data_IF_171345323266
#
_entry.id   IF_171345323266
#
_cell.length_a   1.000
_cell.length_b   1.000
_cell.length_c   1.000
_cell.angle_alpha   90.00
_cell.angle_beta   90.00
_cell.angle_gamma   90.00
#
_symmetry.space_group_name_H-M   'P 1'
#
loop_
_entity.id
_entity.type
_entity.pdbx_description
1 polymer ?
#
# COMPACT_ATOMS: atom_id res chain seq x y z
N UNK A 1 -2.99 -1.98 43.27
CA UNK A 1 -2.29 -1.93 41.70
C UNK A 1 -1.91 -2.93 40.99
N UNK A 2 -1.35 -3.82 41.68
CA UNK A 2 -0.95 -5.02 40.35
C UNK A 2 -1.61 -5.64 39.71
N UNK A 3 -3.21 -5.42 39.68
CA UNK A 3 -4.21 -6.06 38.53
C UNK A 3 -4.59 -5.28 37.55
N UNK A 4 -4.01 -3.60 37.64
CA UNK A 4 -4.34 -3.37 36.70
C UNK A 4 -2.76 -3.47 35.66
N UNK A 5 -1.64 -3.66 36.03
CA UNK A 5 -0.36 -3.91 35.45
C UNK A 5 -0.28 -5.71 35.08
N UNK A 6 -1.51 -6.24 35.62
CA UNK A 6 -1.73 -7.69 35.06
C UNK A 6 -2.60 -7.53 33.36
N UNK A 7 -3.40 -6.90 33.95
CA UNK A 7 -4.38 -6.61 32.88
C UNK A 7 -4.37 -5.69 31.82
N UNK A 8 -2.97 -4.53 31.79
CA UNK A 8 -2.55 -3.72 30.59
C UNK A 8 -1.46 -4.80 29.94
N UNK A 9 -0.86 -5.54 30.90
CA UNK A 9 0.23 -6.91 30.13
C UNK A 9 -0.86 -7.91 29.55
N UNK A 10 -1.96 -8.29 29.66
CA UNK A 10 -2.99 -9.33 28.84
C UNK A 10 -3.40 -8.81 27.77
N UNK A 11 -3.99 -7.11 27.74
CA UNK A 11 -4.09 -6.41 26.36
C UNK A 11 -3.40 -6.65 25.02
N UNK A 12 -1.66 -6.06 25.77
CA UNK A 12 -0.40 -6.27 24.81
C UNK A 12 -0.34 -7.24 24.76
N UNK A 13 -0.66 -8.27 24.99
CA UNK A 13 -0.14 -9.95 24.71
C UNK A 13 -0.92 -10.22 23.84
N UNK A 14 -2.63 -9.97 23.79
CA UNK A 14 -3.39 -9.99 22.67
C UNK A 14 -3.58 -9.45 21.04
N UNK A 15 -2.98 -8.62 21.47
CA UNK A 15 -1.81 -7.74 20.08
C UNK A 15 -0.78 -7.65 18.98
N UNK A 16 -0.24 -8.79 19.90
CA UNK A 16 1.16 -9.26 19.38
C UNK A 16 0.66 -10.21 17.88
N UNK A 17 0.69 -9.65 17.01
CA UNK A 17 0.77 -10.23 15.88
C UNK A 17 2.24 -10.60 15.47
N UNK A 18 2.95 -12.35 15.63
CA UNK A 18 3.91 -12.70 15.44
C UNK A 18 4.37 -12.60 13.94
N UNK A 19 3.78 -12.56 12.98
CA UNK A 19 3.97 -12.36 11.69
C UNK A 19 4.03 -10.56 11.79
N UNK A 20 4.36 -9.85 12.09
CA UNK A 20 4.22 -8.00 11.96
C UNK A 20 5.65 -7.65 10.99
N UNK A 21 5.46 -6.97 10.78
CA UNK A 21 6.46 -6.44 9.61
C UNK A 21 7.75 -6.27 10.21
N UNK A 22 8.11 -5.85 11.35
CA UNK A 22 9.29 -5.59 12.19
C UNK A 22 9.81 -7.09 12.46
N UNK A 23 8.95 -8.21 12.98
CA UNK A 23 9.42 -9.54 13.05
C UNK A 23 10.11 -10.15 11.75
N UNK A 24 9.47 -9.47 10.04
CA UNK A 24 9.61 -10.14 9.37
C UNK A 24 11.29 -9.29 8.65
N UNK A 25 11.49 -8.46 9.05
CA UNK A 25 12.15 -7.54 9.03
C UNK A 25 13.61 -7.88 9.34
N UNK A 26 13.60 -7.99 11.09
CA UNK A 26 14.51 -8.74 11.84
C UNK A 26 14.84 -9.92 11.48
N UNK A 27 14.05 -10.67 11.84
CA UNK A 27 14.27 -12.29 11.39
C UNK A 27 13.53 -13.08 10.28
N UNK A 28 13.21 -12.38 9.15
CA UNK A 28 13.27 -13.15 7.58
C UNK A 28 14.58 -13.16 7.38
N UNK A 29 14.36 -14.44 6.66
CA UNK A 29 15.74 -14.95 5.45
C UNK A 29 15.54 -13.94 4.55
N UNK A 30 17.07 -14.46 4.13
CA UNK A 30 17.09 -13.46 2.38
C UNK A 30 16.02 -13.71 1.64
N UNK A 31 15.10 -14.29 1.55
CA UNK A 31 13.90 -14.09 0.43
C UNK A 31 13.43 -13.32 0.85
N UNK A 32 12.72 -13.57 2.19
CA UNK A 32 11.98 -12.85 3.15
C UNK A 32 12.05 -11.21 3.06
N UNK A 33 13.72 -11.04 3.04
CA UNK A 33 13.93 -9.39 2.75
C UNK A 33 13.92 -9.31 1.69
N UNK A 34 14.65 -10.01 0.67
CA UNK A 34 14.45 -10.01 -0.82
C UNK A 34 12.95 -8.61 -1.02
N UNK A 35 12.07 -9.98 -0.56
CA UNK A 35 10.33 -9.13 -0.38
C UNK A 35 10.11 -7.80 -0.73
N UNK A 36 11.32 -7.68 0.25
CA UNK A 36 11.05 -6.02 0.77
C UNK A 36 11.72 -4.80 -0.64
N UNK A 37 12.52 -5.55 -1.81
CA UNK A 37 12.45 -4.71 -2.53
C UNK A 37 11.97 -5.27 -3.91
N UNK A 38 11.45 -6.44 -3.76
CA UNK A 38 10.73 -7.00 -5.16
C UNK A 38 9.50 -7.89 -4.15
N UNK A 39 8.24 -7.14 -4.22
CA UNK A 39 7.06 -7.81 -3.64
C UNK A 39 6.71 -9.10 -4.31
N UNK A 40 6.42 -10.08 -3.44
CA UNK A 40 6.32 -11.43 -3.68
C UNK A 40 6.87 -12.61 -4.18
N UNK A 41 8.30 -12.21 -4.09
CA UNK A 41 9.54 -13.27 -4.18
C UNK A 41 9.52 -13.99 -3.21
N UNK A 42 9.49 -13.62 -1.96
CA UNK A 42 9.83 -15.16 -1.03
C UNK A 42 8.17 -15.84 -0.87
N UNK A 43 6.95 -15.29 -1.52
CA UNK A 43 5.89 -16.34 -1.77
C UNK A 43 6.29 -16.99 -2.96
N UNK A 44 6.83 -16.74 -4.16
CA UNK A 44 6.95 -17.54 -5.31
C UNK A 44 8.09 -18.27 -4.95
N UNK A 45 9.40 -18.05 -4.18
CA UNK A 45 10.41 -19.10 -3.95
C UNK A 45 9.80 -20.11 -3.20
N UNK A 46 8.52 -19.86 -2.34
CA UNK A 46 7.98 -21.23 -1.01
C UNK A 46 6.87 -21.63 -1.78
N UNK A 47 6.70 -21.80 -2.85
CA UNK A 47 5.46 -22.22 -3.82
C UNK A 47 4.01 -21.63 -3.95
N UNK A 48 3.95 -20.51 -3.40
CA UNK A 48 2.94 -19.63 -3.14
C UNK A 48 2.51 -18.93 -4.33
N UNK A 49 2.39 -19.19 -5.71
CA UNK A 49 3.05 -18.71 -7.40
C UNK A 49 1.65 -17.58 -7.40
N UNK A 50 0.42 -18.47 -7.60
CA UNK A 50 -0.92 -16.92 -7.19
C UNK A 50 -0.54 -15.90 -6.50
N UNK A 51 -0.15 -15.91 -5.10
CA UNK A 51 -0.01 -15.20 -4.22
C UNK A 51 1.32 -13.87 -4.86
N UNK A 52 2.57 -14.93 -5.17
CA UNK A 52 3.65 -14.31 -5.00
C UNK A 52 3.26 -12.98 -6.69
N UNK A 53 3.16 -13.89 -7.72
CA UNK A 53 2.61 -12.68 -9.07
C UNK A 53 1.51 -12.18 -8.96
N UNK A 54 0.55 -12.01 -8.22
CA UNK A 54 -0.19 -11.01 -8.12
C UNK A 54 0.47 -9.82 -7.43
N UNK A 55 1.01 -9.62 -6.38
CA UNK A 55 1.68 -8.92 -5.72
C UNK A 55 2.87 -8.07 -6.72
N UNK A 56 3.89 -9.16 -7.80
CA UNK A 56 4.21 -8.89 -8.75
C UNK A 56 3.66 -7.88 -9.11
N UNK A 57 2.60 -8.45 -10.15
CA UNK A 57 1.51 -7.56 -10.93
C UNK A 57 1.47 -6.06 -10.13
N UNK A 58 0.99 -6.28 -9.08
CA UNK A 58 0.38 -5.15 -8.11
C UNK A 58 1.90 -3.83 -8.27
N UNK A 59 2.97 -4.29 -8.24
CA UNK A 59 4.15 -3.48 -7.92
C UNK A 59 4.78 -3.15 -9.47
N UNK A 60 4.63 -4.00 -10.63
CA UNK A 60 4.88 -3.26 -11.98
C UNK A 60 3.78 -2.18 -12.55
N UNK A 61 2.53 -2.50 -12.25
CA UNK A 61 1.42 -1.67 -12.32
C UNK A 61 1.58 -0.44 -11.98
N UNK A 62 2.10 -0.19 -10.61
CA UNK A 62 2.10 1.01 -9.56
C UNK A 62 3.45 1.49 -10.46
N UNK A 63 4.34 1.09 -10.47
CA UNK A 63 5.65 1.26 -10.60
C UNK A 63 5.68 2.45 -12.52
N UNK A 64 4.81 1.31 -13.62
CA UNK A 64 3.99 2.03 -14.41
C UNK A 64 3.25 3.08 -14.74
N UNK A 65 2.45 2.97 -13.50
CA UNK A 65 1.60 4.09 -13.10
C UNK A 65 2.58 5.38 -12.60
N UNK A 66 3.05 4.93 -12.18
CA UNK A 66 4.21 6.28 -11.18
C UNK A 66 4.87 7.03 -11.73
N UNK A 67 5.33 6.04 -13.39
CA UNK A 67 6.16 6.53 -14.14
C UNK A 67 5.26 7.83 -15.27
N UNK A 68 4.36 6.92 -15.87
CA UNK A 68 3.47 7.09 -16.67
C UNK A 68 2.38 8.86 -16.58
N UNK A 69 1.80 9.05 -15.26
CA UNK A 69 1.36 9.91 -14.58
C UNK A 69 1.08 10.02 -13.15
N UNK A 70 1.53 9.34 -12.05
CA UNK A 70 1.40 9.71 -10.78
C UNK A 70 2.36 10.42 -10.57
N UNK A 71 3.99 10.58 -10.86
CA UNK A 71 4.55 11.01 -10.56
C UNK A 71 4.51 12.87 -10.88
N UNK A 72 4.07 12.93 -12.00
CA UNK A 72 3.71 14.37 -12.54
C UNK A 72 2.79 14.66 -11.27
N UNK A 73 1.63 13.67 -11.56
CA UNK A 73 0.69 14.96 -10.57
C UNK A 73 0.60 15.08 -8.51
N UNK A 74 1.92 14.18 -8.72
CA UNK A 74 2.42 14.37 -6.88
C UNK A 74 3.33 15.79 -7.23
N UNK A 75 3.85 16.03 -7.88
CA UNK A 75 4.89 17.50 -8.28
C UNK A 75 4.05 18.30 -8.42
N UNK A 76 2.41 18.45 -9.51
CA UNK A 76 2.25 18.89 -9.41
C UNK A 76 0.93 19.65 -8.38
N UNK A 77 0.92 18.78 -7.28
CA UNK A 77 0.00 18.79 -6.36
C UNK A 77 0.76 20.09 -5.44
N UNK A 78 2.19 20.18 -5.57
CA UNK A 78 3.11 21.21 -4.73
C UNK A 78 3.46 22.51 -5.86
N UNK A 79 3.00 22.18 -6.53
CA UNK A 79 3.23 23.98 -7.44
C UNK A 79 1.58 24.42 -7.79
N UNK A 80 0.74 23.76 -6.91
CA UNK A 80 -1.21 24.49 -7.16
C UNK A 80 -1.08 26.11 -6.80
N UNK A 81 -1.51 26.56 -8.02
CA UNK A 81 -1.87 27.84 -8.40
C UNK A 81 -0.39 29.15 -8.89
N UNK A 82 0.52 28.37 -9.35
CA UNK A 82 2.05 28.81 -10.03
C UNK A 82 1.40 29.77 -11.08
N UNK A 83 0.00 29.41 -12.07
CA UNK A 83 -0.31 30.21 -12.77
C UNK A 83 -1.73 31.05 -12.55
N UNK A 84 -2.11 32.25 -12.21
CA UNK A 84 -2.86 32.76 -12.14
C UNK A 84 -3.69 33.66 -13.70
N UNK A 85 -5.08 33.40 -13.62
CA UNK A 85 -5.47 33.99 -14.85
C UNK A 85 -5.58 35.50 -14.63
N UNK A 86 -4.66 35.87 -15.59
CA UNK A 86 -4.74 37.30 -15.78
C UNK A 86 -5.54 37.71 -17.17
N UNK A 87 -5.97 38.69 -17.01
CA UNK A 87 -6.84 39.80 -18.37
C UNK A 87 -5.80 40.61 -18.78
N UNK A 88 -5.55 40.17 -20.10
CA UNK A 88 -4.49 41.10 -21.17
C UNK A 88 -5.15 40.84 -22.40
N UNK A 89 -5.23 42.81 -23.55
CA UNK A 89 -5.75 42.91 -24.04
C UNK A 89 -4.78 42.74 -25.28
N UNK A 90 -5.70 42.02 -26.35
CA UNK A 90 -5.20 41.51 -27.25
C UNK A 90 -5.44 42.44 -28.78
N UNK A 91 -4.06 43.21 -28.85
CA UNK A 91 -4.43 44.65 -30.08
C UNK A 91 -5.09 44.38 -31.08
N UNK A 92 -4.89 42.62 -31.27
CA UNK A 92 -5.32 42.47 -33.00
C UNK A 92 -6.86 42.07 -33.08
N UNK A 93 -7.49 41.45 -31.57
CA UNK A 93 -8.52 41.70 -31.91
C UNK A 93 -9.64 42.65 -31.19
N UNK A 94 -8.74 43.28 -30.43
CA UNK A 94 -9.18 45.00 -29.60
C UNK A 94 -10.10 44.03 -28.42
N UNK A 95 -10.11 43.02 -28.20
CA UNK A 95 -10.89 42.45 -27.11
C UNK A 95 -10.03 41.97 -25.56
N UNK A 96 -10.48 41.94 -24.19
CA UNK A 96 -9.43 41.21 -23.11
C UNK A 96 -9.56 39.84 -23.57
N UNK A 97 -8.79 39.25 -23.37
CA UNK A 97 -8.54 37.81 -23.48
C UNK A 97 -8.15 37.18 -21.81
N UNK A 98 -8.58 36.40 -21.68
CA UNK A 98 -7.96 35.62 -20.29
C UNK A 98 -6.62 34.96 -20.67
N UNK A 99 -5.55 34.98 -20.08
CA UNK A 99 -4.36 34.05 -19.99
C UNK A 99 -4.80 32.46 -19.18
N UNK A 100 -4.82 31.27 -20.31
CA UNK A 100 -5.04 30.36 -19.30
C UNK A 100 -4.76 29.64 -18.03
N UNK A 101 -5.42 30.29 -16.87
CA UNK A 101 -4.62 29.84 -15.62
C UNK A 101 -4.38 28.25 -15.66
N UNK A 102 -3.50 27.67 -14.17
CA UNK A 102 -2.79 26.38 -14.59
C UNK A 102 -4.37 25.70 -13.51
N UNK A 103 -4.76 24.14 -14.19
CA UNK A 103 -6.22 23.63 -13.84
C UNK A 103 -5.86 23.36 -12.49
N UNK A 104 -5.50 24.30 -11.51
CA UNK A 104 -5.33 24.12 -9.76
C UNK A 104 -6.02 22.71 -9.88
N UNK A 105 -7.51 23.04 -9.27
CA UNK A 105 -8.49 21.85 -9.03
C UNK A 105 -8.01 20.51 -9.60
N UNK A 106 -8.29 20.56 -10.76
CA UNK A 106 -7.51 19.36 -11.44
C UNK A 106 -6.04 18.56 -11.35
N UNK A 107 -5.18 19.53 -10.53
CA UNK A 107 -4.07 19.04 -10.19
C UNK A 107 -4.24 18.87 -9.29
N UNK A 108 -5.05 19.04 -7.99
CA UNK A 108 -5.29 19.11 -6.37
C UNK A 108 -5.75 18.04 -6.66
N UNK A 109 -6.98 17.57 -7.72
CA UNK A 109 -7.87 16.42 -7.57
C UNK A 109 -7.14 15.02 -7.94
N UNK A 110 -6.11 14.94 -8.62
CA UNK A 110 -5.19 13.82 -9.27
C UNK A 110 -3.95 14.01 -8.23
N UNK A 111 -3.57 14.84 -7.76
CA UNK A 111 -2.66 14.83 -6.96
C UNK A 111 -2.76 14.04 -5.85
N UNK A 112 -4.09 14.25 -5.10
CA UNK A 112 -5.06 13.90 -3.99
C UNK A 112 -5.15 12.44 -4.43
N UNK A 113 -6.16 12.24 -5.53
CA UNK A 113 -5.80 10.66 -5.91
C UNK A 113 -4.67 9.28 -6.03
N UNK A 114 -3.60 10.21 -6.57
CA UNK A 114 -2.41 9.68 -6.51
C UNK A 114 -1.50 9.33 -5.14
N UNK A 115 -1.86 9.86 -4.21
CA UNK A 115 -1.73 10.03 -3.02
C UNK A 115 -2.12 9.08 -2.33
N UNK A 116 -3.82 9.06 -2.26
CA UNK A 116 -4.31 7.61 -2.05
C UNK A 116 -3.99 6.19 -2.80
N UNK A 117 -3.70 6.36 -3.81
CA UNK A 117 -3.33 4.97 -4.31
C UNK A 117 -1.51 4.47 -3.95
N UNK A 118 -0.63 5.74 -3.83
CA UNK A 118 0.67 5.29 -3.42
C UNK A 118 0.27 4.87 -1.13
N UNK A 119 -0.57 5.45 -0.90
CA UNK A 119 -0.63 4.84 0.81
C UNK A 119 -1.54 3.35 0.25
N UNK A 120 -2.15 3.45 -0.41
CA UNK A 120 -2.56 2.01 -0.54
C UNK A 120 -1.63 1.32 -1.30
N UNK A 121 -0.61 1.43 -1.84
CA UNK A 121 0.40 0.67 -2.55
C UNK A 121 1.40 0.27 -1.05
N UNK A 122 1.79 1.19 -0.64
CA UNK A 122 2.64 0.84 0.65
C UNK A 122 2.22 -0.02 2.23
N UNK A 123 0.37 0.13 1.99
CA UNK A 123 -0.06 -1.05 2.39
C UNK A 123 -0.24 -2.32 1.81
N UNK A 124 -0.30 -2.55 0.39
CA UNK A 124 0.01 -3.70 -0.32
C UNK A 124 1.53 -4.36 0.24
N UNK A 125 2.15 -3.25 -0.19
CA UNK A 125 3.19 -3.57 0.04
C UNK A 125 4.24 -4.14 1.15
N UNK A 126 3.63 -3.95 2.58
CA UNK A 126 3.12 -4.46 3.51
C UNK A 126 2.97 -5.61 4.44
N UNK A 127 2.09 -5.94 3.84
CA UNK A 127 1.31 -7.41 3.37
C UNK A 127 2.01 -8.27 2.53
N UNK A 128 3.05 -7.87 1.22
CA UNK A 128 3.40 -8.66 0.58
C UNK A 128 4.44 -9.22 1.76
N UNK A 129 5.96 -8.65 2.37
CA UNK A 129 5.97 -9.02 3.07
C UNK A 129 5.96 -10.06 4.16
N UNK A 130 4.88 -9.01 4.88
CA UNK A 130 4.21 -9.65 6.01
C UNK A 130 3.71 -11.28 5.89
N UNK A 131 3.21 -11.50 4.74
CA UNK A 131 2.72 -12.89 3.82
C UNK A 131 3.88 -13.70 3.92
N UNK A 132 5.27 -13.33 3.23
CA UNK A 132 6.22 -13.69 2.94
C UNK A 132 6.58 -14.88 4.07
N UNK A 133 6.62 -13.48 5.08
CA UNK A 133 7.11 -14.07 6.86
C UNK A 133 6.42 -15.09 7.22
N UNK A 134 5.07 -15.21 7.45
CA UNK A 134 4.36 -16.25 7.53
C UNK A 134 4.54 -17.74 7.07
N UNK A 135 5.08 -17.40 5.63
CA UNK A 135 5.17 -18.74 4.83
C UNK A 135 6.10 -19.24 5.13
N UNK A 136 7.06 -18.28 5.48
CA UNK A 136 8.70 -18.79 6.03
C UNK A 136 8.70 -19.50 7.59
N UNK A 137 8.13 -19.30 8.35
CA UNK A 137 7.28 -19.59 9.63
C UNK A 137 6.73 -20.95 9.57
N UNK A 138 5.62 -20.93 8.51
CA UNK A 138 4.52 -22.54 7.93
C UNK A 138 5.97 -23.04 7.57
N UNK A 139 6.38 -23.18 6.96
CA UNK A 139 7.24 -24.27 6.35
C UNK A 139 8.65 -24.76 6.98
N UNK A 140 9.40 -23.72 7.81
CA UNK A 140 9.80 -23.98 8.44
C UNK A 140 9.02 -25.07 9.85
N UNK A 141 7.80 -24.82 10.19
CA UNK A 141 6.98 -25.81 11.00
C UNK A 141 6.42 -27.06 10.53
N UNK A 142 6.94 -27.51 9.21
CA UNK A 142 6.73 -28.69 8.43
C UNK A 142 5.43 -28.10 7.52
N UNK A 143 4.40 -27.11 7.95
CA UNK A 143 3.26 -26.99 7.32
C UNK A 143 3.29 -26.36 6.15
N UNK A 144 2.42 -26.59 4.96
CA UNK A 144 2.47 -26.07 3.77
C UNK A 144 1.64 -24.75 3.90
N UNK A 145 2.79 -23.44 3.23
CA UNK A 145 1.89 -22.04 3.11
C UNK A 145 0.58 -22.00 3.04
N UNK A 146 -0.29 -21.22 3.47
CA UNK A 146 -1.75 -21.16 3.30
C UNK A 146 -1.75 -20.77 1.69
N UNK A 147 -2.82 -21.01 0.82
CA UNK A 147 -3.42 -20.90 -0.72
C UNK A 147 -4.01 -19.56 -0.26
N UNK A 148 -3.74 -18.87 -1.85
CA UNK A 148 -4.40 -17.46 -1.71
C UNK A 148 -5.89 -17.21 -1.37
N UNK A 149 -6.90 -18.70 -1.10
CA UNK A 149 -8.07 -18.80 -1.86
C UNK A 149 -8.08 -18.79 -0.23
N UNK A 150 -7.42 -19.65 0.74
CA UNK A 150 -7.32 -19.98 1.94
C UNK A 150 -7.30 -18.65 3.23
N UNK A 151 -6.45 -17.74 2.58
CA UNK A 151 -6.39 -16.31 3.22
C UNK A 151 -7.82 -15.74 2.74
N UNK A 152 -7.92 -15.38 1.48
CA UNK A 152 -9.05 -14.93 1.56
C UNK A 152 -10.29 -15.69 2.17
N UNK A 153 -10.56 -16.70 2.37
CA UNK A 153 -11.50 -17.16 3.20
C UNK A 153 -11.81 -17.31 4.54
N UNK A 154 -9.79 -16.64 5.24
CA UNK A 154 -10.06 -16.53 6.65
C UNK A 154 -10.13 -15.02 6.72
N UNK A 155 -10.03 -13.82 5.87
CA UNK A 155 -10.72 -12.74 5.80
C UNK A 155 -12.28 -12.46 6.08
N UNK A 156 -12.96 -13.31 5.23
CA UNK A 156 -14.23 -13.47 5.49
C UNK A 156 -15.00 -14.06 6.25
N UNK A 157 -14.56 -15.28 7.15
CA UNK A 157 -14.37 -16.15 8.11
C UNK A 157 -14.52 -15.03 9.82
N UNK A 158 -13.33 -14.16 9.76
CA UNK A 158 -13.10 -13.28 10.57
C UNK A 158 -14.19 -12.34 10.55
N UNK A 159 -14.14 -11.57 9.59
CA UNK A 159 -14.72 -10.72 9.94
C UNK A 159 -16.66 -11.03 9.84
N UNK A 160 -17.35 -12.36 9.22
CA UNK A 160 -18.52 -12.66 9.82
C UNK A 160 -18.83 -12.73 11.46
N UNK A 161 -17.78 -13.79 11.89
CA UNK A 161 -17.41 -13.12 13.20
C UNK A 161 -17.28 -12.78 14.06
N UNK A 162 -16.85 -11.13 14.09
CA UNK A 162 -17.49 -10.21 14.44
C UNK A 162 -18.61 -9.31 14.32
N UNK A 163 -18.71 -9.71 13.20
CA UNK A 163 -20.08 -8.83 12.93
C UNK A 163 -21.60 -9.48 13.84
N UNK A 164 -21.13 -10.49 13.87
CA UNK A 164 -22.04 -11.50 14.53
C UNK A 164 -22.39 -12.00 16.00
N UNK A 165 -21.09 -11.48 16.56
CA UNK A 165 -20.96 -11.35 18.37
C UNK A 165 -21.31 -9.15 18.50
N UNK A 166 -21.47 -8.66 17.48
CA UNK A 166 -22.22 -7.23 17.98
C UNK A 166 -23.60 -6.90 17.85
#
# INVERSE_FOLDING_TARGET
MPKLKAEKKRKTKEFYDPYCFTNAVKKGDIFTRLSILVMGLGNLVRGQIVKGLSFLVIETAYIVFMIMIGGKCLVDLFHLGGQQQIEVWNEAKQVFEYTQGDNSLLMLLFGVATLFITISFVMFWRASVKSSYKAQCMKAAGRKPDSFIQDIKSLFDKNLHRTLLT
#
